data_IF_310473053514
#
_entry.id   IF_310473053514
#
_cell.length_a   1.000
_cell.length_b   1.000
_cell.length_c   1.000
_cell.angle_alpha   90.00
_cell.angle_beta   90.00
_cell.angle_gamma   90.00
#
_symmetry.space_group_name_H-M   'P 1'
#
loop_
_entity.id
_entity.type
_entity.pdbx_description
1 polymer ?
#
# COMPACT_ATOMS: atom_id res chain seq x y z
N UNK A 1 -14.68 -58.56 46.25
CA UNK A 1 -14.88 -57.27 45.04
C UNK A 1 -14.99 -56.38 45.38
N UNK A 2 -14.00 -55.42 45.67
CA UNK A 2 -13.84 -54.13 46.45
C UNK A 2 -14.55 -52.86 44.79
N UNK A 3 -15.48 -51.80 45.14
CA UNK A 3 -15.72 -51.21 44.05
C UNK A 3 -14.68 -49.98 44.43
N UNK A 4 -13.59 -49.72 43.03
CA UNK A 4 -13.13 -47.96 43.18
C UNK A 4 -13.16 -47.05 43.00
N UNK A 5 -13.73 -45.95 43.75
CA UNK A 5 -14.22 -44.82 42.85
C UNK A 5 -12.87 -44.06 42.50
N UNK A 6 -13.48 -43.31 41.17
CA UNK A 6 -12.58 -42.34 40.86
C UNK A 6 -12.43 -40.94 41.61
N UNK A 7 -11.25 -40.08 41.64
CA UNK A 7 -11.20 -38.89 42.15
C UNK A 7 -11.91 -37.97 41.74
N UNK A 8 -12.47 -37.34 42.41
CA UNK A 8 -13.38 -35.66 42.34
C UNK A 8 -12.70 -34.94 41.67
N UNK A 9 -12.55 -34.56 40.54
CA UNK A 9 -11.79 -33.07 40.38
C UNK A 9 -12.91 -32.18 40.19
N UNK A 10 -11.83 -30.80 40.68
CA UNK A 10 -12.31 -29.84 41.90
C UNK A 10 -12.49 -28.83 40.72
N UNK A 11 -13.91 -28.12 39.65
CA UNK A 11 -14.04 -27.48 39.14
C UNK A 11 -13.03 -26.07 39.22
N UNK A 12 -13.14 -25.61 39.97
CA UNK A 12 -11.75 -24.34 40.15
C UNK A 12 -10.68 -24.21 39.42
N UNK A 13 -10.51 -25.75 38.65
CA UNK A 13 -9.04 -25.63 38.31
C UNK A 13 -9.18 -25.34 36.61
N UNK A 14 -10.71 -25.17 36.17
CA UNK A 14 -10.67 -25.03 34.66
C UNK A 14 -11.19 -23.57 34.31
N UNK A 15 -11.41 -22.48 35.51
CA UNK A 15 -11.79 -21.18 34.97
C UNK A 15 -10.01 -20.46 34.86
N UNK A 16 -8.92 -21.17 34.31
CA UNK A 16 -7.85 -20.41 34.40
C UNK A 16 -7.14 -20.47 33.08
N UNK A 17 -8.35 -20.94 31.67
CA UNK A 17 -7.72 -21.00 30.83
C UNK A 17 -8.02 -20.20 29.57
N UNK A 18 -9.33 -20.35 29.72
CA UNK A 18 -10.01 -19.40 28.70
C UNK A 18 -10.50 -18.14 29.27
N UNK A 19 -9.16 -17.47 29.49
CA UNK A 19 -9.28 -16.08 29.10
C UNK A 19 -9.78 -16.29 27.72
N UNK A 20 -11.41 -15.25 27.73
CA UNK A 20 -11.99 -15.21 26.68
C UNK A 20 -11.17 -13.94 25.78
N UNK A 21 -10.12 -14.40 24.79
CA UNK A 21 -10.27 -13.50 23.29
C UNK A 21 -10.92 -12.77 23.30
N UNK A 22 -11.65 -11.25 23.58
CA UNK A 22 -12.40 -10.88 23.59
C UNK A 22 -11.86 -10.60 22.16
N UNK A 23 -12.65 -11.53 20.68
CA UNK A 23 -12.82 -11.53 19.45
C UNK A 23 -13.26 -10.18 18.94
N UNK A 24 -12.16 -9.09 18.54
CA UNK A 24 -13.06 -8.07 18.30
C UNK A 24 -13.38 -8.12 16.57
N UNK A 25 -14.54 -8.33 16.17
CA UNK A 25 -15.10 -8.23 14.65
C UNK A 25 -13.92 -8.64 13.67
N UNK A 26 -13.69 -8.81 12.83
CA UNK A 26 -13.57 -8.32 11.74
C UNK A 26 -13.95 -7.61 10.51
N UNK A 27 -13.60 -6.29 11.20
CA UNK A 27 -14.37 -5.25 10.00
C UNK A 27 -13.25 -5.32 8.65
N UNK A 28 -14.67 -5.43 7.68
CA UNK A 28 -13.81 -5.42 6.56
C UNK A 28 -13.22 -4.33 6.31
N UNK A 29 -12.24 -3.32 5.79
CA UNK A 29 -11.58 -1.93 5.38
C UNK A 29 -10.87 -1.75 7.03
N UNK A 30 -11.26 -2.43 8.36
CA UNK A 30 -10.47 -1.89 9.19
C UNK A 30 -9.42 -2.86 9.46
N UNK A 31 -8.40 -2.20 9.85
CA UNK A 31 -6.94 -3.20 10.27
C UNK A 31 -6.65 -3.31 11.28
N UNK A 32 -6.96 -3.30 12.31
CA UNK A 32 -7.00 -3.25 13.64
C UNK A 32 -7.51 -4.72 13.89
N UNK A 33 -8.71 -4.75 13.42
CA UNK A 33 -9.39 -6.21 13.71
C UNK A 33 -7.96 -7.14 13.25
N UNK A 34 -7.55 -6.93 11.51
CA UNK A 34 -6.90 -8.42 11.15
C UNK A 34 -5.84 -8.44 11.75
N UNK A 35 -4.95 -7.27 12.55
CA UNK A 35 -3.83 -7.50 13.39
C UNK A 35 -3.98 -7.60 14.39
N UNK A 36 -5.41 -8.25 15.23
CA UNK A 36 -5.52 -8.53 16.47
C UNK A 36 -5.50 -10.33 16.31
N UNK A 37 -5.76 -11.05 15.28
CA UNK A 37 -5.08 -11.88 14.96
C UNK A 37 -3.88 -12.33 15.37
N UNK A 38 -3.77 -13.52 15.55
CA UNK A 38 -2.10 -14.39 15.51
C UNK A 38 -1.71 -14.24 14.29
N UNK A 39 -0.52 -14.29 14.35
CA UNK A 39 0.46 -13.94 12.83
C UNK A 39 0.16 -15.26 11.98
N UNK A 40 0.02 -15.18 11.12
CA UNK A 40 -0.18 -16.39 9.91
C UNK A 40 0.74 -17.22 9.99
N UNK A 41 0.44 -18.15 10.32
CA UNK A 41 1.35 -19.55 9.65
C UNK A 41 1.78 -19.56 8.47
N UNK A 42 2.61 -20.00 7.67
CA UNK A 42 3.16 -20.19 5.90
C UNK A 42 2.74 -21.76 5.93
N UNK A 43 2.05 -21.50 4.47
CA UNK A 43 2.13 -23.03 3.64
C UNK A 43 2.93 -23.25 2.70
N UNK A 44 3.42 -24.53 2.03
CA UNK A 44 4.07 -24.61 1.04
C UNK A 44 5.69 -23.60 0.99
N UNK A 45 6.03 -24.05 2.16
CA UNK A 45 7.42 -23.23 2.52
C UNK A 45 8.63 -23.31 1.30
N UNK A 46 8.69 -24.55 0.92
CA UNK A 46 9.57 -25.33 0.10
C UNK A 46 9.46 -24.45 -1.05
N UNK A 47 8.10 -24.10 -1.34
CA UNK A 47 8.08 -23.76 -2.74
C UNK A 47 8.21 -22.26 -2.48
N UNK A 48 8.83 -21.58 -1.45
CA UNK A 48 9.29 -19.85 -1.67
C UNK A 48 10.39 -19.52 -2.48
N UNK A 49 10.71 -18.57 -3.09
CA UNK A 49 11.64 -18.54 -4.10
C UNK A 49 12.24 -17.52 -3.75
N UNK A 50 13.61 -16.68 -3.78
CA UNK A 50 14.08 -15.29 -3.73
C UNK A 50 12.91 -14.40 -4.14
N UNK A 51 12.69 -14.59 -5.42
CA UNK A 51 11.74 -13.71 -6.16
C UNK A 51 10.51 -13.11 -5.76
N UNK A 52 9.94 -14.30 -4.37
CA UNK A 52 9.18 -14.16 -3.64
C UNK A 52 9.34 -12.81 -2.47
N UNK A 53 10.52 -13.22 -1.87
CA UNK A 53 11.25 -12.32 -0.81
C UNK A 53 11.31 -11.10 -1.37
N UNK A 54 12.22 -10.70 -2.18
CA UNK A 54 12.01 -9.60 -3.13
C UNK A 54 11.25 -8.54 -3.51
N UNK A 55 9.72 -9.22 -3.69
CA UNK A 55 9.00 -8.48 -4.28
C UNK A 55 8.03 -8.30 -3.24
N UNK A 56 7.63 -8.94 -2.06
CA UNK A 56 7.17 -8.40 -0.97
C UNK A 56 8.37 -7.33 -0.06
N UNK A 57 9.53 -7.30 -0.05
CA UNK A 57 10.44 -6.48 0.56
C UNK A 57 10.64 -5.09 -0.70
N UNK A 58 10.22 -5.50 -1.84
CA UNK A 58 9.71 -4.09 -2.70
C UNK A 58 8.57 -3.38 -2.48
N UNK A 59 7.76 -4.10 -2.57
CA UNK A 59 6.19 -3.25 -2.02
C UNK A 59 6.12 -2.95 -0.67
N UNK A 60 6.64 -3.34 0.64
CA UNK A 60 7.63 -2.60 2.05
C UNK A 60 8.08 -1.48 1.56
N UNK A 61 9.00 -1.40 0.88
CA UNK A 61 10.12 -0.74 0.56
C UNK A 61 9.54 0.87 -0.04
N UNK A 62 8.93 0.12 -1.38
CA UNK A 62 7.93 1.36 -2.18
C UNK A 62 7.07 2.28 -1.51
N UNK A 63 6.04 1.56 -0.47
CA UNK A 63 5.34 2.15 0.33
C UNK A 63 5.95 2.72 1.42
N UNK A 64 7.06 2.56 1.68
CA UNK A 64 7.70 3.15 2.76
C UNK A 64 8.26 4.46 1.97
N UNK A 65 8.77 4.22 0.91
CA UNK A 65 9.68 5.76 0.12
C UNK A 65 8.21 6.83 0.45
N UNK A 66 7.07 5.90 -0.45
CA UNK A 66 6.04 7.03 -0.69
C UNK A 66 5.57 7.97 0.68
N UNK A 67 5.27 6.96 2.11
CA UNK A 67 5.03 7.39 3.25
C UNK A 67 5.62 8.35 3.69
N UNK A 68 7.32 8.01 3.36
CA UNK A 68 8.56 9.11 4.41
C UNK A 68 8.57 10.59 3.35
N UNK A 69 8.28 10.47 1.95
CA UNK A 69 8.25 11.38 0.98
C UNK A 69 7.91 12.71 1.74
N UNK A 70 8.10 14.29 0.96
CA UNK A 70 8.00 15.38 1.57
C UNK A 70 6.61 15.70 0.53
N UNK A 71 5.93 15.13 -0.48
CA UNK A 71 5.06 14.86 -0.97
C UNK A 71 3.75 14.54 0.02
N UNK A 72 3.99 13.25 0.69
CA UNK A 72 2.83 12.53 1.41
C UNK A 72 2.84 13.47 2.70
N UNK A 73 3.89 14.09 3.29
CA UNK A 73 4.32 14.78 4.73
C UNK A 73 3.50 16.28 4.52
N UNK A 74 3.38 16.67 3.32
CA UNK A 74 2.61 18.38 2.90
C UNK A 74 1.95 18.51 3.34
N UNK A 75 1.54 19.65 4.38
CA UNK A 75 0.08 19.94 4.74
C UNK A 75 -0.39 20.57 3.60
N UNK A 76 -1.66 20.17 3.36
CA UNK A 76 -2.26 20.81 2.08
C UNK A 76 -3.63 21.47 2.51
N UNK A 77 -3.62 22.39 1.70
CA UNK A 77 -4.74 23.65 2.48
C UNK A 77 -5.45 24.16 1.42
N UNK A 78 -6.82 23.91 1.25
CA UNK A 78 -7.77 24.97 1.07
C UNK A 78 -8.56 25.68 1.39
N UNK A 79 -8.56 27.00 1.06
CA UNK A 79 -9.72 28.25 1.33
C UNK A 79 -10.14 28.62 0.21
N UNK A 80 -11.37 28.46 0.04
CA UNK A 80 -12.29 28.62 -0.62
C UNK A 80 -13.64 29.38 -0.46
N UNK A 81 -14.26 30.66 -1.01
CA UNK A 81 -15.22 31.71 -0.44
C UNK A 81 -16.17 31.83 -1.99
N UNK A 82 -16.93 31.12 -2.27
CA UNK A 82 -18.10 30.88 -3.24
C UNK A 82 -16.99 30.00 -4.10
N UNK A 83 -17.06 31.00 -5.31
CA UNK A 83 -15.67 29.90 -6.28
C UNK A 83 -14.58 30.32 -6.38
N UNK A 84 -14.35 31.76 -5.62
CA UNK A 84 -12.84 32.02 -5.43
C UNK A 84 -12.21 31.19 -4.65
N UNK A 85 -10.87 31.03 -4.91
CA UNK A 85 -9.77 30.31 -4.08
C UNK A 85 -9.28 31.76 -3.38
N UNK A 86 -9.18 31.17 -2.30
CA UNK A 86 -8.59 32.16 -1.11
C UNK A 86 -7.49 32.42 -0.73
N UNK A 87 -6.68 31.15 -0.50
CA UNK A 87 -5.69 30.34 0.01
C UNK A 87 -5.47 28.77 -0.43
N UNK A 88 -4.02 28.48 -0.70
CA UNK A 88 -4.00 27.18 -0.82
C UNK A 88 -2.23 26.55 -0.64
N UNK A 89 -2.03 25.91 -0.24
CA UNK A 89 -0.91 24.92 0.50
C UNK A 89 -0.61 23.75 -0.67
N UNK A 90 0.73 23.24 -1.12
CA UNK A 90 0.52 22.19 -1.78
C UNK A 90 1.95 22.11 -1.84
N UNK A 91 2.37 20.04 -2.11
CA UNK A 91 3.74 19.76 -2.11
C UNK A 91 4.18 20.43 -3.56
N UNK A 92 5.45 21.14 -3.71
CA UNK A 92 6.26 21.40 -4.62
C UNK A 92 6.31 20.10 -5.74
N UNK A 93 6.26 20.70 -6.84
CA UNK A 93 6.35 19.64 -8.41
C UNK A 93 7.32 18.81 -8.19
N UNK A 94 8.91 19.38 -7.49
CA UNK A 94 10.20 18.08 -7.35
C UNK A 94 9.65 16.99 -6.44
N UNK A 95 9.01 17.10 -5.27
CA UNK A 95 8.02 16.67 -4.22
C UNK A 95 7.25 15.22 -4.64
N UNK A 96 6.08 15.70 -5.53
CA UNK A 96 5.66 14.94 -6.27
C UNK A 96 6.28 14.45 -7.33
N UNK A 97 7.27 14.34 -8.52
CA UNK A 97 7.73 13.95 -8.96
C UNK A 97 8.76 12.85 -8.58
N UNK A 98 8.98 12.47 -7.50
CA UNK A 98 9.94 11.91 -6.22
C UNK A 98 8.64 10.76 -6.37
N UNK A 99 7.10 10.98 -5.74
CA UNK A 99 6.62 10.14 -5.29
C UNK A 99 5.79 9.16 -6.45
N UNK A 100 5.47 10.07 -7.20
CA UNK A 100 5.08 9.30 -8.76
C UNK A 100 6.08 7.60 -9.23
N UNK A 101 7.12 8.34 -9.14
CA UNK A 101 7.75 7.23 -9.85
C UNK A 101 7.28 6.19 -9.10
N UNK A 102 7.21 6.05 -7.89
CA UNK A 102 7.12 5.10 -7.36
C UNK A 102 5.27 4.52 -7.02
N UNK A 103 4.84 5.58 -7.09
CA UNK A 103 3.25 5.30 -7.74
C UNK A 103 3.08 4.12 -8.84
N UNK A 104 4.03 5.19 -9.96
CA UNK A 104 3.91 4.22 -11.20
C UNK A 104 4.15 2.76 -10.89
N UNK A 105 4.91 2.21 -9.96
CA UNK A 105 5.18 0.84 -9.72
C UNK A 105 4.20 0.18 -9.67
N UNK A 106 3.03 0.59 -8.64
CA UNK A 106 2.26 0.12 -7.96
C UNK A 106 0.86 0.27 -9.01
N UNK A 107 0.35 1.38 -9.66
CA UNK A 107 -0.52 1.23 -10.96
C UNK A 107 -0.11 1.11 -12.31
N UNK A 108 1.41 0.84 -12.76
CA UNK A 108 1.54 0.69 -14.40
C UNK A 108 1.30 -0.76 -14.33
N UNK A 109 0.38 -1.23 -15.91
CA UNK A 109 0.17 -2.45 -16.14
C UNK A 109 1.78 -3.50 -16.01
N UNK A 110 2.66 -2.83 -17.00
CA UNK A 110 3.87 -3.56 -16.46
C UNK A 110 4.48 -3.72 -15.29
N UNK A 111 4.10 -2.62 -14.38
CA UNK A 111 5.31 -2.99 -13.05
C UNK A 111 4.27 -4.04 -11.82
N UNK A 112 3.08 -3.99 -11.98
CA UNK A 112 1.99 -4.54 -11.23
C UNK A 112 2.34 -4.82 -10.04
N UNK A 113 3.27 -4.05 -9.07
CA UNK A 113 4.14 -4.33 -7.77
C UNK A 113 2.84 -4.67 -6.84
N UNK A 114 2.22 -3.92 -6.63
CA UNK A 114 0.68 -4.54 -5.68
C UNK A 114 0.34 -5.79 -5.92
N UNK A 115 0.00 -5.86 -7.14
CA UNK A 115 -0.72 -6.85 -7.79
C UNK A 115 -0.15 -7.93 -7.37
N UNK A 116 1.24 -8.48 -7.89
CA UNK A 116 2.41 -9.28 -7.92
C UNK A 116 2.49 -9.83 -6.37
N UNK A 117 2.81 -8.85 -5.60
CA UNK A 117 2.76 -8.98 -4.04
C UNK A 117 1.75 -9.83 -3.57
N UNK A 118 0.12 -9.16 -3.56
CA UNK A 118 -0.86 -9.55 -3.03
C UNK A 118 -1.00 -11.00 -3.53
N UNK A 119 -0.79 -11.44 -4.90
CA UNK A 119 -1.01 -12.82 -5.23
C UNK A 119 -0.08 -13.50 -4.56
N UNK A 120 1.21 -13.31 -4.80
CA UNK A 120 2.28 -14.15 -3.90
C UNK A 120 1.93 -14.43 -2.09
N UNK A 121 1.83 -12.97 -1.65
CA UNK A 121 1.62 -13.52 -0.10
C UNK A 121 -0.16 -14.12 -0.49
N UNK A 122 -0.78 -13.93 -0.81
CA UNK A 122 -2.23 -15.11 -1.08
C UNK A 122 -2.00 -16.74 -0.84
N UNK A 123 -0.81 -16.84 -1.72
CA UNK A 123 -0.48 -17.82 -2.22
C UNK A 123 0.38 -19.07 -1.11
N UNK A 124 1.05 -18.28 -0.39
CA UNK A 124 1.54 -18.82 0.85
C UNK A 124 1.00 -18.56 2.14
N UNK A 125 0.01 -17.42 2.28
CA UNK A 125 -0.62 -17.23 3.50
C UNK A 125 -1.33 -18.63 4.28
N UNK A 126 -1.55 -19.02 5.31
CA UNK A 126 -2.16 -19.98 5.77
C UNK A 126 -2.72 -19.69 6.70
N UNK A 127 -4.25 -18.47 6.19
CA UNK A 127 -5.42 -17.86 6.72
C UNK A 127 -6.36 -17.43 5.47
N UNK A 128 -7.32 -18.21 5.37
CA UNK A 128 -8.53 -17.74 4.59
C UNK A 128 -8.63 -16.19 4.73
N UNK A 129 -9.15 -16.33 5.71
CA UNK A 129 -9.31 -14.70 6.62
C UNK A 129 -8.51 -13.25 5.99
N UNK A 130 -7.04 -13.64 6.51
CA UNK A 130 -6.25 -12.78 5.33
C UNK A 130 -6.12 -12.72 3.77
N UNK A 131 -5.85 -13.71 3.74
CA UNK A 131 -5.87 -13.46 1.98
C UNK A 131 -7.42 -13.18 1.35
N UNK A 132 -8.57 -13.15 2.13
CA UNK A 132 -9.93 -12.78 1.37
C UNK A 132 -9.64 -11.25 2.00
N UNK A 133 -9.38 -10.74 3.32
CA UNK A 133 -9.15 -8.84 3.42
C UNK A 133 -8.13 -8.26 2.44
N UNK A 134 -7.08 -9.68 2.50
CA UNK A 134 -5.77 -8.68 1.21
C UNK A 134 -6.33 -8.37 -0.12
N UNK A 135 -6.90 -9.49 -0.59
CA UNK A 135 -7.75 -9.28 -2.03
C UNK A 135 -8.94 -8.08 -1.76
N UNK A 136 -9.59 -7.95 -0.58
CA UNK A 136 -10.54 -6.79 -0.49
C UNK A 136 -10.04 -5.78 -0.69
N UNK A 137 -8.97 -5.20 -0.09
CA UNK A 137 -8.37 -4.03 -0.41
C UNK A 137 -7.36 -4.12 -1.73
N UNK A 138 -6.97 -4.82 -2.12
CA UNK A 138 -6.58 -4.99 -3.68
C UNK A 138 -7.79 -4.59 -4.38
N UNK A 139 -9.07 -4.92 -4.41
CA UNK A 139 -10.24 -4.36 -5.27
C UNK A 139 -10.53 -3.28 -4.62
N UNK A 140 -10.30 -2.59 -3.76
CA UNK A 140 -10.85 -1.41 -3.09
C UNK A 140 -9.94 -0.70 -3.88
N UNK A 141 -8.74 -0.84 -4.34
CA UNK A 141 -7.69 0.21 -4.71
C UNK A 141 -7.70 -0.08 -6.09
N UNK A 142 -8.13 -1.16 -6.96
CA UNK A 142 -8.08 -1.14 -8.46
C UNK A 142 -9.46 -0.37 -8.72
N UNK A 143 -10.92 -0.37 -7.88
CA UNK A 143 -11.65 0.35 -8.03
C UNK A 143 -11.79 1.67 -8.08
N UNK A 144 -10.73 2.21 -6.68
CA UNK A 144 -10.57 3.63 -6.64
C UNK A 144 -9.53 4.47 -7.34
N UNK A 145 -9.15 3.84 -8.36
CA UNK A 145 -7.97 3.68 -9.41
C UNK A 145 -8.92 3.91 -10.93
N UNK A 146 -9.91 2.92 -11.11
CA UNK A 146 -10.65 3.03 -12.33
C UNK A 146 -12.04 4.20 -11.92
N UNK A 147 -12.38 4.33 -10.54
CA UNK A 147 -12.81 5.36 -10.35
C UNK A 147 -12.52 6.96 -10.91
N UNK A 148 -13.37 7.54 -10.60
CA UNK A 148 -13.63 9.20 -10.69
C UNK A 148 -12.77 9.86 -9.37
N UNK A 149 -11.65 10.95 -9.69
CA UNK A 149 -11.06 11.88 -8.62
C UNK A 149 -12.14 12.76 -8.29
N UNK A 150 -12.77 12.70 -7.09
CA UNK A 150 -13.49 13.80 -7.43
C UNK A 150 -12.32 15.34 -6.61
N UNK A 151 -13.16 16.31 -7.55
CA UNK A 151 -14.60 16.83 -7.73
C UNK A 151 -14.78 16.52 -9.35
N UNK A 152 -13.63 16.05 -10.02
CA UNK A 152 -13.68 15.69 -11.37
C UNK A 152 -14.21 14.65 -12.10
N UNK A 153 -15.38 14.73 -13.16
CA UNK A 153 -15.95 13.84 -13.37
C UNK A 153 -15.34 13.42 -15.28
N UNK A 154 -14.55 13.90 -15.58
CA UNK A 154 -14.42 14.09 -17.37
C UNK A 154 -13.32 13.05 -17.51
N UNK A 155 -12.78 12.23 -16.43
CA UNK A 155 -11.35 11.04 -16.21
C UNK A 155 -11.52 10.26 -15.31
N UNK A 156 -11.15 8.81 -15.44
CA UNK A 156 -10.40 8.33 -14.34
C UNK A 156 -9.22 8.94 -13.13
N UNK A 157 -9.63 8.00 -12.14
CA UNK A 157 -8.45 8.36 -11.43
C UNK A 157 -6.27 7.68 -12.47
N UNK A 158 -6.84 6.54 -12.96
CA UNK A 158 -5.92 6.24 -13.73
C UNK A 158 -5.41 7.37 -14.94
N UNK A 159 -6.45 7.44 -15.26
CA UNK A 159 -6.32 8.29 -16.97
C UNK A 159 -5.60 9.68 -16.31
N UNK A 160 -6.28 10.59 -15.15
CA UNK A 160 -5.26 11.78 -14.45
C UNK A 160 -3.94 11.28 -14.32
N UNK A 161 -3.45 10.16 -13.79
CA UNK A 161 -2.12 9.63 -13.23
C UNK A 161 -1.30 9.68 -14.64
N UNK A 162 -2.02 8.76 -15.56
CA UNK A 162 -0.99 8.59 -16.90
C UNK A 162 -1.22 9.98 -17.68
N UNK A 163 -2.29 10.63 -17.96
CA UNK A 163 -2.13 12.07 -18.18
C UNK A 163 -0.50 12.68 -18.08
N UNK A 164 -0.89 12.82 -16.09
CA UNK A 164 0.30 14.11 -15.78
C UNK A 164 1.92 13.14 -16.04
N UNK A 165 2.02 11.89 -15.96
CA UNK A 165 2.98 10.96 -16.13
C UNK A 165 3.39 10.94 -17.13
N UNK A 166 3.17 11.09 -18.52
CA UNK A 166 3.01 10.14 -19.77
C UNK A 166 2.97 11.50 -20.64
N UNK A 167 1.47 12.20 -20.50
CA UNK A 167 1.34 13.27 -21.34
C UNK A 167 2.39 14.78 -20.94
N UNK A 168 2.73 14.84 -20.05
CA UNK A 168 3.25 16.25 -20.02
C UNK A 168 4.81 15.62 -19.58
N UNK A 169 5.36 14.67 -20.30
CA UNK A 169 6.48 14.08 -20.77
C UNK A 169 7.75 14.10 -19.37
N UNK A 170 6.66 13.65 -17.78
CA UNK A 170 7.67 13.75 -16.92
C UNK A 170 8.53 12.23 -16.65
N UNK A 171 8.11 11.38 -17.32
CA UNK A 171 8.79 10.12 -17.37
C UNK A 171 9.74 9.42 -19.01
N UNK A 172 8.78 9.97 -19.77
CA UNK A 172 9.53 9.79 -21.42
C UNK A 172 10.05 10.59 -22.00
N UNK A 173 10.09 10.76 -23.27
CA UNK A 173 10.54 11.53 -24.09
C UNK A 173 9.99 12.64 -24.58
N UNK A 174 9.68 13.47 -24.79
CA UNK A 174 8.40 14.67 -25.51
C UNK A 174 7.74 13.49 -26.51
N UNK A 175 6.55 13.80 -26.65
CA UNK A 175 5.61 12.96 -27.22
C UNK A 175 5.45 13.33 -28.02
N UNK A 176 5.30 13.15 -29.71
CA UNK A 176 4.60 13.65 -30.90
C UNK A 176 3.72 14.33 -30.59
N UNK A 177 3.48 14.80 -31.28
CA UNK A 177 2.12 16.32 -31.62
C UNK A 177 0.80 15.07 -31.39
N UNK A 178 0.78 14.19 -32.18
CA UNK A 178 -0.22 13.12 -32.26
C UNK A 178 -0.58 12.35 -31.45
N UNK A 179 0.46 12.12 -30.34
CA UNK A 179 0.34 11.60 -28.89
C UNK A 179 -0.89 11.60 -28.27
N UNK A 180 -1.76 10.39 -28.18
CA UNK A 180 -2.97 10.35 -27.86
C UNK A 180 -2.88 11.00 -25.85
N UNK A 181 -1.80 10.22 -24.86
CA UNK A 181 -1.21 10.85 -24.01
C UNK A 181 -1.40 12.04 -23.70
N UNK A 182 -0.35 12.95 -24.66
CA UNK A 182 -0.11 14.37 -24.50
C UNK A 182 -1.57 15.32 -24.68
N UNK A 183 -2.18 14.59 -25.96
CA UNK A 183 -3.59 14.80 -26.03
C UNK A 183 -4.43 15.10 -24.89
N UNK A 184 -4.75 13.31 -24.16
CA UNK A 184 -5.59 13.64 -22.93
C UNK A 184 -5.30 14.76 -21.92
N UNK A 185 -3.74 14.61 -22.32
CA UNK A 185 -3.18 15.99 -20.81
C UNK A 185 -3.52 17.07 -21.20
N UNK A 186 -3.84 17.53 -22.40
CA UNK A 186 -4.12 19.14 -22.58
C UNK A 186 -5.73 19.04 -22.62
N UNK A 187 -6.58 17.88 -22.92
CA UNK A 187 -7.96 18.18 -23.02
C UNK A 187 -8.36 18.05 -21.21
N UNK A 188 -7.63 17.58 -19.87
CA UNK A 188 -7.52 17.72 -18.88
C UNK A 188 -7.21 18.72 -18.15
N UNK A 189 -5.78 19.45 -18.63
CA UNK A 189 -5.49 20.40 -17.97
C UNK A 189 -5.99 21.46 -18.59
N UNK A 190 -6.36 21.97 -19.69
CA UNK A 190 -6.95 23.02 -20.02
C UNK A 190 -7.99 23.15 -19.84
N UNK A 191 -8.63 22.18 -20.13
CA UNK A 191 -10.36 22.08 -19.27
C UNK A 191 -11.11 22.10 -17.63
N UNK A 192 -9.80 21.76 -17.22
CA UNK A 192 -10.34 22.30 -16.15
C UNK A 192 -9.57 23.13 -14.56
N UNK A 193 -10.31 24.14 -13.56
CA UNK A 193 -9.62 25.01 -12.71
C UNK A 193 -8.53 24.00 -12.37
N UNK A 194 -7.27 24.79 -12.46
CA UNK A 194 -5.94 24.23 -12.22
C UNK A 194 -6.06 23.41 -10.91
N UNK A 195 -6.60 24.14 -9.61
CA UNK A 195 -6.81 24.04 -8.47
C UNK A 195 -7.35 23.16 -8.02
N UNK A 196 -8.72 22.32 -8.85
CA UNK A 196 -9.48 21.49 -8.37
C UNK A 196 -8.77 20.24 -9.23
N UNK A 197 -8.09 20.06 -10.39
CA UNK A 197 -7.19 18.77 -11.07
C UNK A 197 -6.34 18.55 -9.75
N UNK A 198 -5.32 20.17 -9.26
CA UNK A 198 -4.56 19.44 -8.26
C UNK A 198 -4.60 19.00 -6.69
N UNK A 199 -5.66 19.53 -6.20
CA UNK A 199 -6.89 18.34 -5.26
C UNK A 199 -7.44 17.36 -5.28
N UNK A 200 -8.06 16.93 -6.81
CA UNK A 200 -8.30 15.47 -7.21
C UNK A 200 -7.43 14.87 -7.32
N UNK A 201 -5.90 14.83 -7.91
CA UNK A 201 -5.21 14.46 -7.99
C UNK A 201 -3.84 13.76 -6.68
N UNK A 202 -3.95 15.48 -5.79
CA UNK A 202 -3.47 14.67 -3.94
C UNK A 202 -4.27 13.64 -3.52
N UNK A 203 -5.66 13.75 -3.64
CA UNK A 203 -6.90 12.90 -3.02
C UNK A 203 -7.07 11.67 -3.16
N UNK A 204 -6.70 12.10 -4.46
CA UNK A 204 -6.76 10.29 -4.98
C UNK A 204 -5.61 9.36 -4.90
N UNK A 205 -4.48 9.97 -4.85
CA UNK A 205 -3.47 9.45 -4.70
C UNK A 205 -3.28 8.92 -3.42
N UNK A 206 -3.60 9.87 -2.04
CA UNK A 206 -3.70 9.86 -0.80
C UNK A 206 -4.63 8.32 -0.65
N UNK A 207 -6.10 8.33 -1.61
CA UNK A 207 -6.72 7.07 -1.38
C UNK A 207 -6.31 6.02 -1.95
N UNK A 208 -5.68 5.94 -3.07
CA UNK A 208 -5.02 4.64 -3.01
C UNK A 208 -3.98 4.32 -2.41
N UNK A 209 -2.90 5.14 -1.60
CA UNK A 209 -2.03 5.17 -0.37
C UNK A 209 -2.74 4.27 0.73
N UNK A 210 -3.97 4.44 1.41
CA UNK A 210 -4.51 4.40 1.94
C UNK A 210 -4.78 2.35 1.91
N UNK A 211 -5.22 1.97 0.87
CA UNK A 211 -5.57 0.97 0.52
C UNK A 211 -3.96 0.41 0.58
N UNK A 212 -2.92 0.96 -0.22
CA UNK A 212 -1.55 0.06 -0.61
C UNK A 212 -1.15 0.29 1.35
N UNK A 213 -0.97 0.80 2.11
CA UNK A 213 -0.38 0.92 3.65
C UNK A 213 -1.06 -0.37 4.18
N UNK A 214 -2.31 -0.39 4.10
CA UNK A 214 -3.39 -0.95 4.94
C UNK A 214 -3.04 -2.74 4.56
N UNK A 215 -2.32 -2.57 3.42
CA UNK A 215 -2.57 -4.24 2.34
C UNK A 215 -0.87 -4.53 3.47
N UNK A 216 0.39 -3.10 2.85
CA UNK A 216 1.46 -3.44 3.13
C UNK A 216 2.20 -3.82 4.46
N UNK A 217 0.96 -3.41 6.27
CA UNK A 217 1.07 -3.68 7.70
C UNK A 217 0.71 -5.02 7.65
N UNK A 218 -0.21 -5.80 6.76
CA UNK A 218 -0.61 -7.17 7.27
C UNK A 218 0.33 -7.92 6.43
N UNK A 219 0.90 -7.43 5.35
CA UNK A 219 1.92 -8.30 4.31
C UNK A 219 3.38 -8.45 5.43
N UNK A 220 3.72 -7.75 5.67
CA UNK A 220 4.67 -7.06 6.67
C UNK A 220 5.05 -7.87 7.75
N UNK A 221 3.88 -7.52 8.69
CA UNK A 221 3.66 -8.25 10.10
C UNK A 221 4.23 -9.98 9.82
N UNK A 222 3.42 -11.10 8.46
CA UNK A 222 3.26 -12.17 8.52
C UNK A 222 4.96 -12.31 7.98
N UNK A 223 5.30 -12.02 7.45
CA UNK A 223 6.99 -11.92 5.95
C UNK A 223 7.69 -11.42 6.76
N UNK A 224 7.85 -10.58 7.71
CA UNK A 224 8.60 -10.74 8.96
C UNK A 224 9.16 -11.94 9.85
N UNK A 225 7.63 -12.54 10.42
CA UNK A 225 7.76 -13.80 11.17
C UNK A 225 8.29 -14.95 10.25
N UNK A 226 7.67 -14.78 8.75
CA UNK A 226 8.14 -16.08 8.11
C UNK A 226 9.52 -15.71 7.35
N UNK A 227 9.82 -14.97 7.64
CA UNK A 227 11.83 -14.54 7.38
C UNK A 227 12.30 -15.12 8.75
N UNK A 228 11.82 -15.39 9.82
CA UNK A 228 12.52 -15.93 11.11
C UNK A 228 12.36 -17.24 11.41
N UNK A 229 11.22 -17.62 11.00
CA UNK A 229 10.38 -18.99 11.49
C UNK A 229 10.72 -19.77 10.26
N UNK A 230 10.50 -19.93 9.48
CA UNK A 230 11.02 -20.74 8.59
C UNK A 230 12.09 -21.19 7.26
N UNK A 231 12.88 -20.08 7.68
CA UNK A 231 14.25 -19.89 7.08
C UNK A 231 14.42 -19.74 6.02
N UNK A 232 13.74 -18.73 5.36
CA UNK A 232 13.37 -17.99 3.63
C UNK A 232 14.58 -17.66 3.55
N UNK A 233 14.53 -17.58 2.32
CA UNK A 233 15.91 -16.97 1.25
C UNK A 233 15.34 -15.28 1.94
N UNK A 234 16.69 -14.17 2.76
CA UNK A 234 16.52 -13.17 2.90
C UNK A 234 16.55 -12.23 1.70
N UNK A 235 15.52 -11.29 1.31
CA UNK A 235 15.05 -10.25 0.17
C UNK A 235 16.69 -9.83 -0.19
N UNK A 236 17.79 -9.68 -1.38
CA UNK A 236 18.75 -9.99 -2.15
C UNK A 236 18.60 -7.92 -2.52
N UNK A 237 17.01 -7.20 -3.14
CA UNK A 237 16.55 -6.12 -3.21
C UNK A 237 17.71 -4.97 -2.81
N UNK A 238 18.94 -4.84 -2.98
CA UNK A 238 19.64 -3.40 -2.29
C UNK A 238 19.06 -2.22 -2.99
N UNK A 239 18.23 -1.63 -1.76
CA UNK A 239 18.03 -0.07 -1.99
C UNK A 239 19.15 0.98 -1.57
N UNK A 240 19.28 1.53 -2.84
CA UNK A 240 20.41 2.95 -2.53
C UNK A 240 20.38 4.13 -0.96
N UNK A 241 19.52 3.45 -0.23
CA UNK A 241 19.42 4.47 0.73
C UNK A 241 20.78 4.59 1.93
N UNK A 242 21.50 3.65 1.59
CA UNK A 242 22.80 3.35 2.18
C UNK A 242 24.00 3.83 1.71
N UNK A 243 23.38 4.28 -0.13
CA UNK A 243 24.68 4.41 -1.40
C UNK A 243 24.81 6.01 -1.02
N UNK A 244 23.86 6.66 -0.80
CA UNK A 244 23.81 8.33 -0.14
C UNK A 244 23.78 8.54 1.15
N UNK A 245 23.94 7.44 1.73
CA UNK A 245 24.64 7.83 3.48
C UNK A 245 25.84 8.30 3.31
N UNK A 246 26.25 9.26 3.71
CA UNK A 246 27.76 9.57 3.52
C UNK A 246 28.12 8.73 5.25
N UNK A 247 28.68 7.79 5.36
CA UNK A 247 29.05 7.76 7.24
C UNK A 247 30.00 9.04 7.14
N UNK A 248 29.10 9.22 8.43
CA UNK A 248 29.98 10.28 9.58
C UNK A 248 31.18 9.55 9.75
N UNK A 249 32.82 10.22 9.32
CA UNK A 249 33.73 9.56 9.84
C UNK A 249 33.62 8.43 11.07
N UNK A 250 33.90 7.49 10.89
CA UNK A 250 34.31 6.97 12.14
C UNK A 250 35.81 7.57 12.87
N UNK A 251 35.33 8.61 13.81
CA UNK A 251 36.29 9.10 14.97
C UNK A 251 37.48 8.17 15.11
N UNK A 252 38.55 8.16 15.10
CA UNK A 252 40.03 7.47 15.24
C UNK A 252 40.05 6.89 16.66
#
# INVERSE_FOLDING_TARGET
MADVLPPKVNPSQLDGVIKRMSTQPIIIGETNGILALPKAAMRNADNWTQRDSDILAHLIQVQGQIQRSRWNKADIRFTTQGDELLDHSFPEFEDFVFAAVYFRQLIADNDRLLKDAVSRYCRFVDCSIRSSWVRHELSCFNKALAGNPWPLDCCSTRELFDAFMYGASLLHKIPVESDAARKRFLDIYDGQPRVKLLYSFHGSLKRLMNNVGRITVVVYRDYSHWLTDYNLPAPDTRWHDRLFAVPEKAEP
#
